data_IF_922441462575
#
_entry.id   IF_922441462575
#
_cell.length_a   1.000
_cell.length_b   1.000
_cell.length_c   1.000
_cell.angle_alpha   90.00
_cell.angle_beta   90.00
_cell.angle_gamma   90.00
#
_symmetry.space_group_name_H-M   'P 1'
#
loop_
_entity.id
_entity.type
_entity.pdbx_description
1 polymer ?
#
# COMPACT_ATOMS: atom_id res chain seq x y z
N UNK A 1 -1.18 15.13 -27.69
CA UNK A 1 -0.54 14.71 -25.75
C UNK A 1 -0.09 13.15 -26.18
N UNK A 2 1.29 13.29 -25.73
CA UNK A 2 2.22 12.77 -25.90
C UNK A 2 2.19 11.74 -24.18
N UNK A 3 2.80 10.41 -24.01
CA UNK A 3 2.41 9.40 -23.20
C UNK A 3 3.45 10.45 -21.90
N UNK A 4 4.42 10.53 -22.21
CA UNK A 4 5.33 12.01 -21.16
C UNK A 4 4.72 13.68 -20.98
N UNK A 5 4.04 13.75 -21.93
CA UNK A 5 3.40 14.82 -21.27
C UNK A 5 1.94 14.75 -20.59
N UNK A 6 0.91 14.06 -21.03
CA UNK A 6 0.25 13.15 -19.85
C UNK A 6 0.86 12.59 -18.27
N UNK A 7 2.17 11.88 -18.51
CA UNK A 7 2.88 11.76 -17.42
C UNK A 7 2.88 12.98 -16.52
N UNK A 8 4.00 13.72 -16.48
CA UNK A 8 4.09 14.97 -16.34
C UNK A 8 2.98 15.88 -15.79
N UNK A 9 2.03 16.23 -16.64
CA UNK A 9 0.62 17.09 -16.47
C UNK A 9 0.59 15.94 -14.61
N UNK A 10 0.21 14.59 -14.88
CA UNK A 10 -0.16 13.56 -13.40
C UNK A 10 0.59 14.33 -12.18
N UNK A 11 1.96 14.29 -12.43
CA UNK A 11 3.11 14.93 -11.54
C UNK A 11 3.09 15.89 -10.92
N UNK A 12 2.53 16.80 -11.75
CA UNK A 12 2.26 18.52 -11.14
C UNK A 12 1.30 18.49 -10.14
N UNK A 13 0.13 17.23 -10.78
CA UNK A 13 -1.19 17.23 -9.84
C UNK A 13 -0.47 16.84 -8.24
N UNK A 14 -0.12 15.76 -8.50
CA UNK A 14 0.48 14.92 -7.15
C UNK A 14 1.41 16.15 -6.10
N UNK A 15 2.17 16.93 -7.12
CA UNK A 15 3.15 17.84 -6.26
C UNK A 15 2.40 18.44 -5.18
N UNK A 16 1.05 19.30 -5.39
CA UNK A 16 0.49 19.54 -4.18
C UNK A 16 -0.92 19.47 -3.87
N UNK A 17 -0.94 19.58 -2.32
CA UNK A 17 -1.41 19.08 -1.81
C UNK A 17 -3.23 19.54 -1.97
N UNK A 18 -3.16 20.81 -2.84
CA UNK A 18 -4.73 21.35 -3.06
C UNK A 18 -5.50 20.42 -4.31
N UNK A 19 -3.95 20.63 -5.32
CA UNK A 19 -4.77 19.50 -6.31
C UNK A 19 -4.47 18.24 -5.76
N UNK A 20 -3.67 17.14 -5.19
CA UNK A 20 -4.61 16.21 -4.91
C UNK A 20 -6.00 15.90 -3.99
N UNK A 21 -6.50 17.44 -3.22
CA UNK A 21 -7.15 17.40 -2.29
C UNK A 21 -8.74 17.47 -2.98
N UNK A 22 -8.67 18.21 -4.52
CA UNK A 22 -9.54 18.06 -5.72
C UNK A 22 -9.54 17.11 -6.80
N UNK A 23 -8.63 15.94 -6.16
CA UNK A 23 -9.36 14.77 -7.01
C UNK A 23 -10.40 14.31 -6.63
N UNK A 24 -10.75 14.44 -5.63
CA UNK A 24 -12.25 13.45 -4.97
C UNK A 24 -11.83 12.02 -4.83
N UNK A 25 -10.61 11.67 -4.38
CA UNK A 25 -10.11 10.58 -4.31
C UNK A 25 -10.47 10.15 -2.29
N UNK A 26 -11.29 8.98 -2.10
CA UNK A 26 -11.21 8.49 -1.47
C UNK A 26 -10.23 8.01 0.15
N UNK A 27 -10.01 8.19 0.94
CA UNK A 27 -9.01 7.53 1.95
C UNK A 27 -8.61 6.79 1.79
N UNK A 28 -8.81 5.31 1.40
CA UNK A 28 -9.03 3.86 0.38
C UNK A 28 -7.78 4.48 -0.49
N UNK A 29 -8.10 4.92 -1.42
CA UNK A 29 -7.54 5.30 -2.62
C UNK A 29 -5.94 6.02 -2.37
N UNK A 30 -6.16 6.97 -1.65
CA UNK A 30 -4.99 8.15 -0.99
C UNK A 30 -3.78 6.94 -0.39
N UNK A 31 -4.79 5.74 0.71
CA UNK A 31 -3.59 4.77 1.20
C UNK A 31 -2.51 3.73 0.35
N UNK A 32 -3.76 3.21 -0.44
CA UNK A 32 -3.47 2.71 -1.99
C UNK A 32 -2.02 3.43 -2.44
N UNK A 33 -2.02 4.89 -2.75
CA UNK A 33 -1.04 5.43 -3.52
C UNK A 33 -0.08 5.38 -2.70
N UNK A 34 -0.07 5.87 -1.36
CA UNK A 34 1.00 5.99 -0.50
C UNK A 34 1.87 4.54 -0.72
N UNK A 35 1.00 3.76 -0.24
CA UNK A 35 1.62 2.14 -0.16
C UNK A 35 2.64 1.82 -1.40
N UNK A 36 1.91 2.14 -2.39
CA UNK A 36 2.64 1.65 -4.07
C UNK A 36 3.50 2.93 -3.89
N UNK A 37 3.59 4.23 -3.38
CA UNK A 37 4.84 4.67 -3.74
C UNK A 37 5.95 4.81 -2.58
N UNK A 38 5.58 4.21 -1.95
CA UNK A 38 6.35 3.85 -0.51
C UNK A 38 7.37 2.74 -1.62
N UNK A 39 6.70 1.66 -1.82
CA UNK A 39 7.51 0.34 -2.60
C UNK A 39 8.28 0.56 -3.64
N UNK A 40 7.83 1.59 -4.55
CA UNK A 40 8.89 2.21 -5.31
C UNK A 40 10.04 3.14 -4.97
N UNK A 41 9.68 3.73 -3.64
CA UNK A 41 10.70 4.45 -3.65
C UNK A 41 11.53 3.83 -2.42
N UNK A 42 11.20 2.07 -1.96
CA UNK A 42 12.30 1.31 -1.56
C UNK A 42 13.16 0.56 -2.50
N UNK A 43 12.23 0.16 -3.44
CA UNK A 43 13.09 -0.40 -4.82
C UNK A 43 14.17 0.83 -5.38
N UNK A 44 14.08 1.92 -5.67
CA UNK A 44 14.59 2.61 -6.12
C UNK A 44 15.96 3.09 -4.92
N UNK A 45 15.55 3.37 -3.75
CA UNK A 45 16.65 3.41 -2.57
C UNK A 45 17.44 2.41 -2.72
N UNK A 46 17.09 1.20 -2.74
CA UNK A 46 17.91 -0.51 -2.76
C UNK A 46 18.72 -0.22 -4.00
N UNK A 47 18.04 -0.07 -5.02
CA UNK A 47 19.01 -0.11 -6.49
C UNK A 47 20.37 0.85 -6.34
N UNK A 48 19.48 2.27 -5.54
CA UNK A 48 21.05 3.77 -5.44
C UNK A 48 22.54 3.13 -4.66
N UNK A 49 21.12 2.24 -3.40
CA UNK A 49 22.51 1.73 -2.48
C UNK A 49 23.96 0.74 -2.97
N UNK A 50 22.62 0.01 -4.10
CA UNK A 50 23.76 -1.06 -4.37
C UNK A 50 25.09 -0.54 -5.41
N UNK A 51 24.43 0.59 -6.44
CA UNK A 51 25.23 1.43 -6.93
C UNK A 51 26.32 2.27 -6.31
N UNK A 52 26.06 2.18 -4.81
CA UNK A 52 26.97 3.35 -3.74
C UNK A 52 27.89 2.17 -3.50
N UNK A 53 27.37 0.73 -3.48
CA UNK A 53 28.55 0.16 -2.69
C UNK A 53 29.44 -1.12 -3.49
N UNK A 54 28.94 -1.12 -5.03
CA UNK A 54 29.53 -1.03 -6.20
C UNK A 54 30.90 -0.41 -6.32
N UNK A 55 30.44 1.20 -6.69
CA UNK A 55 31.29 2.38 -6.63
C UNK A 55 32.11 1.99 -5.28
N UNK A 56 31.75 1.65 -4.40
CA UNK A 56 33.36 1.55 -3.19
C UNK A 56 33.99 0.26 -3.26
N UNK A 57 33.11 -0.86 -3.62
CA UNK A 57 34.04 -2.00 -4.18
C UNK A 57 34.66 -1.80 -5.36
N UNK A 58 34.80 -0.89 -6.29
CA UNK A 58 35.68 -0.61 -7.41
C UNK A 58 36.78 0.21 -6.55
N UNK A 59 36.41 1.33 -6.02
CA UNK A 59 36.96 2.86 -5.63
C UNK A 59 38.32 1.30 -4.55
N UNK A 60 38.09 0.79 -3.83
CA UNK A 60 39.16 -0.15 -3.48
C UNK A 60 39.91 -0.95 -4.01
N UNK A 61 38.88 -1.83 -5.06
CA UNK A 61 39.81 -2.21 -5.79
C UNK A 61 41.31 -1.34 -6.77
N UNK A 62 40.84 -0.13 -7.11
CA UNK A 62 41.75 0.60 -7.80
C UNK A 62 42.92 1.03 -7.30
N UNK A 63 42.77 1.05 -5.26
CA UNK A 63 43.84 1.18 -4.71
C UNK A 63 44.75 -0.19 -4.00
N UNK A 64 43.76 -1.51 -4.62
CA UNK A 64 44.58 -2.79 -4.09
C UNK A 64 44.74 -2.97 -2.77
N UNK A 65 43.32 -2.58 -2.41
CA UNK A 65 43.24 -2.91 -0.83
C UNK A 65 42.19 -4.08 -1.11
N UNK A 66 41.98 -4.65 0.45
CA UNK A 66 41.01 -6.19 0.67
C UNK A 66 39.67 -5.46 0.23
N UNK A 67 39.05 -6.16 0.34
CA UNK A 67 37.45 -5.85 0.10
C UNK A 67 36.63 -6.46 1.25
N UNK A 68 36.11 -5.46 2.48
CA UNK A 68 35.56 -5.93 3.39
C UNK A 68 34.38 -6.79 3.12
N UNK A 69 34.66 -7.99 3.81
CA UNK A 69 33.16 -8.62 3.72
C UNK A 69 31.65 -7.81 4.27
N UNK A 70 32.22 -7.04 4.85
CA UNK A 70 30.33 -6.28 5.37
C UNK A 70 30.04 -5.95 3.86
N UNK A 71 30.67 -4.78 3.02
CA UNK A 71 30.65 -4.08 1.59
C UNK A 71 30.27 -5.83 0.31
N UNK A 72 31.09 -7.22 0.85
CA UNK A 72 30.49 -8.20 -0.14
C UNK A 72 29.15 -9.08 0.00
N UNK A 73 29.04 -8.81 1.55
CA UNK A 73 27.44 -9.49 2.16
C UNK A 73 26.47 -8.47 1.57
N UNK A 74 26.72 -7.04 2.44
CA UNK A 74 25.70 -5.57 1.76
C UNK A 74 25.29 -6.34 0.35
N UNK A 75 26.92 -6.35 -0.27
CA UNK A 75 26.13 -6.13 -2.14
C UNK A 75 25.23 -7.64 -2.61
N UNK A 76 26.03 -9.05 -2.06
CA UNK A 76 25.30 -9.84 -2.29
C UNK A 76 23.76 -9.57 -1.58
N UNK A 77 22.87 -9.45 -0.61
CA UNK A 77 22.01 -9.01 -0.01
C UNK A 77 20.93 -7.88 -0.64
N UNK A 78 21.54 -6.92 -1.41
CA UNK A 78 21.11 -6.07 -2.11
C UNK A 78 21.07 -6.55 -3.56
N UNK A 79 21.45 -7.12 -4.23
CA UNK A 79 21.74 -7.95 -5.81
C UNK A 79 20.44 -9.03 -5.55
N UNK A 80 20.22 -10.03 -4.51
CA UNK A 80 19.17 -11.35 -4.22
C UNK A 80 18.23 -11.14 -3.98
N UNK A 81 18.06 -9.59 -3.11
CA UNK A 81 16.68 -9.11 -2.89
C UNK A 81 15.83 -8.66 -4.37
N UNK A 82 14.85 -10.00 -4.68
CA UNK A 82 13.93 -9.83 -5.41
C UNK A 82 13.26 -8.63 -5.00
N UNK A 83 12.45 -7.61 -5.40
CA UNK A 83 11.42 -6.63 -5.37
C UNK A 83 10.47 -7.81 -4.72
N UNK A 84 9.74 -7.45 -3.05
CA UNK A 84 8.91 -8.53 -2.82
C UNK A 84 7.69 -8.15 -3.51
N UNK A 85 7.45 -8.88 -4.72
CA UNK A 85 6.06 -8.38 -5.41
C UNK A 85 4.91 -9.33 -4.43
N UNK A 86 5.38 -9.90 -3.58
CA UNK A 86 4.02 -10.99 -2.37
C UNK A 86 3.45 -9.99 -1.92
N UNK A 87 3.05 -8.34 -1.68
CA UNK A 87 2.46 -7.40 -1.14
C UNK A 87 1.50 -7.08 -2.29
N UNK A 88 1.30 -7.54 -3.62
CA UNK A 88 -0.16 -7.74 -4.11
C UNK A 88 -0.82 -8.94 -2.92
N UNK A 89 -0.79 -8.84 -2.27
CA UNK A 89 -2.53 -9.79 -1.79
C UNK A 89 -3.42 -8.89 -2.38
N UNK A 90 -3.68 -9.63 -3.32
CA UNK A 90 -5.25 -9.69 -3.51
C UNK A 90 -6.05 -8.85 -2.44
N UNK A 91 -6.66 -7.76 -2.95
CA UNK A 91 -7.16 -6.97 -2.16
C UNK A 91 -8.17 -7.73 -1.44
N UNK A 92 -9.07 -7.87 -0.34
CA UNK A 92 -9.73 -8.79 0.28
C UNK A 92 -11.54 -8.45 -0.24
N UNK A 93 -11.87 -8.96 -1.06
CA UNK A 93 -13.65 -8.66 -1.75
C UNK A 93 -14.26 -7.75 -0.92
N UNK A 94 -15.01 -6.58 -1.49
CA UNK A 94 -15.65 -6.36 -0.88
C UNK A 94 -16.71 -7.10 -0.01
N UNK A 95 -17.59 -6.67 0.62
CA UNK A 95 -18.51 -7.47 1.66
C UNK A 95 -19.29 -6.47 1.69
N UNK A 96 -20.36 -7.10 2.21
CA UNK A 96 -21.83 -6.27 2.67
C UNK A 96 -21.84 -6.72 4.02
N UNK A 97 -22.02 -5.79 5.36
CA UNK A 97 -21.85 -5.58 6.38
C UNK A 97 -23.42 -5.00 7.17
N UNK A 98 -24.50 -5.87 7.55
CA UNK A 98 -25.97 -5.43 7.72
C UNK A 98 -25.87 -5.26 9.37
N UNK A 99 -26.19 -3.88 9.86
CA UNK A 99 -26.39 -4.08 11.58
C UNK A 99 -27.86 -3.14 11.64
N UNK A 100 -28.44 -4.03 12.24
CA UNK A 100 -30.06 -3.50 12.11
C UNK A 100 -30.49 -3.30 10.76
N UNK A 101 -31.01 -1.82 10.54
CA UNK A 101 -31.51 -2.11 9.40
C UNK A 101 -30.45 -1.19 8.28
N UNK A 102 -29.34 -0.94 8.62
CA UNK A 102 -28.32 -0.04 7.97
C UNK A 102 -27.63 -1.52 7.29
N UNK A 103 -27.11 -0.93 5.96
CA UNK A 103 -26.35 -1.76 5.19
C UNK A 103 -24.72 -1.10 4.76
N UNK A 104 -23.44 -1.63 5.37
CA UNK A 104 -22.31 -1.14 4.96
C UNK A 104 -21.23 -2.26 3.86
N UNK A 105 -21.20 -1.66 2.94
CA UNK A 105 -20.34 -1.91 1.70
C UNK A 105 -18.59 -1.30 1.91
N UNK A 106 -17.91 -2.39 2.37
CA UNK A 106 -16.33 -1.67 2.64
C UNK A 106 -15.65 -3.21 2.04
N UNK A 107 -14.40 -3.15 2.94
CA UNK A 107 -13.32 -4.86 2.65
C UNK A 107 -13.84 -5.94 3.33
N UNK A 108 -13.67 -7.14 3.17
CA UNK A 108 -14.46 -7.91 3.84
C UNK A 108 -13.31 -8.00 4.87
N UNK A 109 -12.03 -7.86 5.05
CA UNK A 109 -10.53 -7.84 6.00
C UNK A 109 -10.33 -6.49 6.22
N UNK A 110 -9.93 -6.20 7.27
CA UNK A 110 -9.45 -4.89 7.74
C UNK A 110 -9.84 -4.47 8.88
N UNK A 111 -9.30 -3.28 9.30
CA UNK A 111 -10.82 -2.13 10.11
C UNK A 111 -11.51 -1.89 9.73
N UNK A 112 -12.86 -1.38 9.98
CA UNK A 112 -14.02 -0.88 9.69
C UNK A 112 -14.01 0.63 9.62
N UNK A 113 -14.47 1.03 8.67
CA UNK A 113 -14.47 2.23 8.68
C UNK A 113 -15.23 3.04 10.14
N UNK A 114 -14.60 4.03 10.10
CA UNK A 114 -15.49 5.10 11.36
C UNK A 114 -16.77 5.21 11.24
N UNK A 115 -18.02 4.54 10.16
CA UNK A 115 -19.47 4.47 9.87
C UNK A 115 -19.51 3.48 10.71
N UNK A 116 -19.00 2.45 9.98
CA UNK A 116 -19.22 0.73 10.49
C UNK A 116 -19.11 0.43 12.15
N UNK A 117 -17.52 1.56 12.32
CA UNK A 117 -17.19 0.93 14.12
C UNK A 117 -18.05 1.61 14.57
N UNK A 118 -18.66 2.72 14.40
CA UNK A 118 -19.67 3.14 15.55
C UNK A 118 -20.94 2.81 15.39
N UNK A 119 -21.46 2.01 14.20
CA UNK A 119 -22.79 0.88 14.08
C UNK A 119 -22.59 0.15 14.71
N UNK A 120 -21.51 -0.77 14.83
CA UNK A 120 -21.36 -2.20 15.67
C UNK A 120 -20.71 -1.84 17.06
N UNK A 121 -20.51 -0.54 17.75
CA UNK A 121 -20.24 0.06 18.94
C UNK A 121 -21.47 0.22 19.19
N UNK A 122 -22.58 1.00 18.73
CA UNK A 122 -24.04 1.32 19.23
C UNK A 122 -25.17 -0.14 19.14
N UNK A 123 -24.61 -0.79 18.47
CA UNK A 123 -25.23 -2.09 18.12
C UNK A 123 -24.73 -2.98 19.75
N UNK A 124 -23.34 -3.07 20.08
CA UNK A 124 -23.26 -3.68 20.92
C UNK A 124 -23.66 -2.90 21.96
N UNK A 125 -23.45 -2.07 22.37
CA UNK A 125 -24.08 -1.24 23.67
C UNK A 125 -25.65 -1.56 23.84
N UNK A 126 -26.30 -1.64 23.12
CA UNK A 126 -27.70 -1.97 22.79
C UNK A 126 -28.37 -3.22 23.11
N UNK A 127 -27.59 -4.48 22.48
CA UNK A 127 -27.83 -5.20 23.08
C UNK A 127 -26.99 -6.12 23.80
N UNK A 128 -26.26 -5.41 24.61
CA UNK A 128 -25.27 -6.20 25.69
C UNK A 128 -24.42 -7.22 25.15
N UNK A 129 -23.69 -7.11 23.67
CA UNK A 129 -22.78 -7.84 23.13
C UNK A 129 -21.59 -7.28 23.14
N UNK A 130 -20.64 -8.03 22.65
CA UNK A 130 -19.34 -7.78 22.04
C UNK A 130 -18.80 -8.73 20.54
N UNK A 131 -19.72 -7.99 19.47
CA UNK A 131 -19.63 -8.25 17.99
C UNK A 131 -18.40 -7.84 17.42
N UNK A 132 -17.68 -8.55 16.57
CA UNK A 132 -16.94 -7.92 15.60
C UNK A 132 -17.74 -7.41 13.66
N UNK A 133 -16.20 -6.88 13.19
CA UNK A 133 -16.64 -6.34 11.68
C UNK A 133 -17.30 -8.04 11.04
N UNK A 134 -16.63 -9.28 11.88
CA UNK A 134 -17.05 -10.06 10.51
C UNK A 134 -18.38 -10.86 11.25
N UNK A 135 -18.90 -10.66 12.03
CA UNK A 135 -19.69 -11.15 12.57
C UNK A 135 -21.18 -10.62 11.69
N UNK A 136 -20.66 -9.59 11.68
CA UNK A 136 -22.13 -8.75 10.40
C UNK A 136 -22.24 -9.11 9.07
N UNK A 137 -21.19 -9.58 8.73
CA UNK A 137 -20.60 -9.90 7.62
C UNK A 137 -22.19 -11.07 6.78
N UNK A 138 -22.55 -10.20 5.34
CA UNK A 138 -23.96 -11.05 4.56
C UNK A 138 -23.32 -11.68 3.48
N UNK A 139 -23.54 -13.14 3.40
CA UNK A 139 -23.19 -13.59 2.01
C UNK A 139 -23.77 -13.53 0.60
N UNK A 140 -24.13 -12.48 0.13
CA UNK A 140 -25.02 -11.38 -0.53
C UNK A 140 -23.34 -11.07 -1.64
N UNK A 141 -23.05 -11.84 -2.01
CA UNK A 141 -21.72 -11.44 -3.04
C UNK A 141 -22.34 -10.52 -4.03
N UNK A 142 -21.62 -9.68 -4.02
CA UNK A 142 -22.28 -8.41 -5.69
C UNK A 142 -22.11 -9.61 -6.58
N UNK A 143 -23.26 -9.88 -7.07
CA UNK A 143 -23.82 -9.89 -9.21
C UNK A 143 -23.07 -9.06 -9.23
N UNK A 144 -22.04 -8.61 -10.22
CA UNK A 144 -21.57 -8.09 -11.08
C UNK A 144 -22.69 -7.92 -12.53
N UNK A 145 -23.97 -7.23 -11.81
CA UNK A 145 -24.37 -6.53 -13.01
C UNK A 145 -22.97 -6.04 -14.52
N UNK A 146 -22.95 -6.70 -15.38
CA UNK A 146 -21.80 -6.05 -16.35
C UNK A 146 -22.80 -5.07 -17.12
#
# INVERSE_FOLDING_TARGET
MTLTEKQQAAIEIFNSRNNIRGLDLTLNDLETLRDRISFIIEELSNEQELKNVEAAIQALRLVNVEIPDELSNKKKALSGSKPNLATQRKKAPAARFKIGEQIFEERSQGKPSRELAAAIQNYNNENGTSLTKKDFKTDDAVEKVD
#
